data_IF_979916539742
#
_entry.id   IF_979916539742
#
_cell.length_a   1.000
_cell.length_b   1.000
_cell.length_c   1.000
_cell.angle_alpha   90.00
_cell.angle_beta   90.00
_cell.angle_gamma   90.00
#
_symmetry.space_group_name_H-M   'P 1'
#
loop_
_entity.id
_entity.type
_entity.pdbx_description
1 polymer ?
#
# COMPACT_ATOMS: atom_id res chain seq x y z
N UNK A 1 12.58 -0.84 -1.92
CA UNK A 1 12.79 -1.39 -3.09
C UNK A 1 13.77 -1.38 -4.05
N UNK A 2 14.57 -0.14 -3.71
CA UNK A 2 16.02 -0.03 -4.22
C UNK A 2 16.92 -1.05 -3.53
N UNK A 3 17.08 -2.19 -2.81
CA UNK A 3 17.17 -3.27 -2.18
C UNK A 3 16.42 -4.79 -2.46
N UNK A 4 15.98 -4.54 -3.37
CA UNK A 4 14.79 -6.00 -3.45
C UNK A 4 13.96 -6.28 -3.26
N UNK A 5 13.65 -5.32 -2.33
CA UNK A 5 12.01 -5.17 -1.43
C UNK A 5 10.47 -5.23 -2.68
N UNK A 6 9.97 -6.62 -2.39
CA UNK A 6 8.41 -6.27 -2.98
C UNK A 6 7.94 -5.00 -2.63
N UNK A 7 7.15 -4.06 -3.94
CA UNK A 7 5.83 -3.40 -3.35
C UNK A 7 4.95 -3.46 -2.20
N UNK A 8 4.35 -4.74 -2.16
CA UNK A 8 3.78 -5.03 -1.15
C UNK A 8 4.17 -4.91 0.55
N UNK A 9 5.44 -5.65 0.19
CA UNK A 9 5.99 -5.99 1.44
C UNK A 9 6.61 -4.55 1.98
N UNK A 10 7.17 -3.17 1.28
CA UNK A 10 8.02 -1.78 0.87
C UNK A 10 6.46 -1.40 1.87
N UNK A 11 5.34 -0.91 1.07
CA UNK A 11 4.19 -0.40 1.37
C UNK A 11 3.58 -0.71 2.78
N UNK A 12 3.54 -2.11 3.25
CA UNK A 12 3.43 -2.33 4.70
C UNK A 12 4.60 -1.83 6.07
N UNK A 13 5.38 -2.49 5.29
CA UNK A 13 6.43 -1.90 5.94
C UNK A 13 6.63 -0.42 6.89
N UNK A 14 6.22 0.52 5.23
CA UNK A 14 6.36 2.03 5.32
C UNK A 14 4.76 2.10 6.34
N UNK A 15 3.82 1.31 6.34
CA UNK A 15 2.64 2.00 7.15
C UNK A 15 3.16 1.34 8.64
N UNK A 16 3.38 0.56 8.68
CA UNK A 16 3.99 -0.07 10.19
C UNK A 16 4.62 0.98 11.13
N UNK A 17 5.62 1.34 10.17
CA UNK A 17 6.42 2.21 10.60
C UNK A 17 5.87 3.93 11.32
N UNK A 18 4.50 3.99 10.33
CA UNK A 18 4.36 5.16 10.80
C UNK A 18 3.13 5.01 12.06
N UNK A 19 2.71 3.70 11.52
CA UNK A 19 1.10 3.36 13.20
C UNK A 19 2.02 3.43 14.29
N UNK A 20 3.02 2.52 14.11
CA UNK A 20 4.17 2.43 15.07
C UNK A 20 4.66 3.38 16.21
N UNK A 21 4.60 4.40 15.27
CA UNK A 21 4.92 5.65 16.38
C UNK A 21 3.42 6.62 16.33
N UNK A 22 2.18 6.77 15.38
CA UNK A 22 1.53 7.62 15.79
C UNK A 22 0.21 6.38 15.35
N UNK A 23 -0.19 5.60 16.17
CA UNK A 23 -1.18 4.77 16.65
C UNK A 23 -2.68 4.86 15.80
N UNK A 24 -3.15 5.84 15.97
CA UNK A 24 -4.07 6.82 15.29
C UNK A 24 -3.73 7.31 14.43
N UNK A 25 -3.23 7.42 13.08
CA UNK A 25 -2.61 7.61 11.95
C UNK A 25 -3.62 7.18 10.88
N UNK A 26 -4.31 7.72 10.51
CA UNK A 26 -5.24 7.47 9.05
C UNK A 26 -4.33 7.80 7.87
N UNK A 27 -4.29 7.09 6.97
CA UNK A 27 -3.54 7.17 5.92
C UNK A 27 -3.32 5.89 5.06
N UNK A 28 -3.03 6.27 3.95
CA UNK A 28 -2.46 4.96 2.95
C UNK A 28 -0.84 5.20 1.78
N UNK A 29 -0.21 4.29 1.91
CA UNK A 29 1.07 4.27 0.80
C UNK A 29 0.94 2.99 -0.40
N UNK A 30 0.78 3.78 -1.37
CA UNK A 30 0.95 2.88 -2.84
C UNK A 30 2.49 2.91 -3.45
N UNK A 31 2.90 1.92 -3.88
CA UNK A 31 4.25 1.46 -4.11
C UNK A 31 4.06 0.87 -5.53
N UNK A 32 5.39 1.21 -6.53
CA UNK A 32 5.27 0.79 -7.60
C UNK A 32 6.66 0.32 -8.00
N UNK A 33 7.25 -0.92 -8.59
CA UNK A 33 8.99 -0.55 -8.66
C UNK A 33 8.83 -0.63 -10.01
N UNK A 34 10.11 -0.79 -11.07
CA UNK A 34 10.65 -0.39 -12.16
C UNK A 34 10.15 -0.92 -13.26
N UNK A 35 9.56 -2.22 -12.79
CA UNK A 35 8.74 -3.46 -13.43
C UNK A 35 7.59 -3.01 -13.84
N UNK A 36 6.64 -2.17 -13.17
CA UNK A 36 5.17 -1.58 -13.08
C UNK A 36 4.57 -2.51 -11.85
N UNK A 37 5.10 -3.21 -11.31
CA UNK A 37 4.55 -4.07 -10.32
C UNK A 37 4.18 -3.49 -9.26
N UNK A 38 3.11 -3.23 -8.55
CA UNK A 38 2.37 -1.84 -7.88
C UNK A 38 1.79 -2.99 -6.72
N UNK A 39 1.54 -2.34 -5.83
CA UNK A 39 0.44 -2.63 -4.29
C UNK A 39 0.51 -1.69 -3.28
N UNK A 40 -0.25 -1.37 -2.35
CA UNK A 40 -0.24 -0.28 -1.35
C UNK A 40 -0.87 -1.29 -0.22
N UNK A 41 -0.74 -0.36 1.01
CA UNK A 41 -0.92 -0.79 2.20
C UNK A 41 -2.01 0.42 2.74
N UNK A 42 -2.58 -0.03 3.81
CA UNK A 42 -3.16 1.38 4.69
C UNK A 42 -3.94 1.19 5.89
N UNK A 43 -3.74 2.17 6.90
CA UNK A 43 -4.14 2.19 8.10
C UNK A 43 -5.29 3.12 8.57
N UNK A 44 -6.23 2.93 9.11
CA UNK A 44 -7.75 3.32 9.90
C UNK A 44 -8.73 3.30 8.64
N UNK A 45 -8.79 3.24 7.87
CA UNK A 45 -9.72 3.07 6.50
C UNK A 45 -9.49 2.80 5.25
N UNK A 46 -10.45 2.19 4.43
CA UNK A 46 -10.18 1.36 2.86
C UNK A 46 -9.68 2.76 1.87
N UNK A 47 -8.61 2.05 1.62
CA UNK A 47 -8.37 3.05 0.26
C UNK A 47 -8.43 2.46 -1.10
N UNK A 48 -8.88 3.08 -1.88
CA UNK A 48 -9.09 2.93 -3.63
C UNK A 48 -7.91 3.56 -4.38
N UNK A 49 -7.30 2.56 -5.09
CA UNK A 49 -6.29 3.59 -6.56
C UNK A 49 -6.69 2.90 -7.46
N UNK A 50 -6.70 4.15 -8.13
CA UNK A 50 -6.55 3.34 -9.79
C UNK A 50 -5.25 3.29 -10.31
N UNK A 51 -5.00 2.22 -11.64
CA UNK A 51 -3.96 1.92 -11.93
C UNK A 51 -4.28 1.90 -13.53
N UNK A 52 -3.69 2.09 -14.54
CA UNK A 52 -3.85 1.96 -16.05
C UNK A 52 -2.41 2.18 -16.57
N UNK A 53 -1.38 0.86 -17.14
CA UNK A 53 -1.04 1.05 -18.39
C UNK A 53 -1.45 1.11 -19.66
N UNK A 54 -0.50 0.93 -20.69
CA UNK A 54 -0.62 1.30 -22.05
C UNK A 54 -1.44 -0.28 -22.51
N UNK A 55 -0.76 -1.65 -21.76
CA UNK A 55 -1.46 -2.48 -22.13
C UNK A 55 -2.99 -3.19 -21.81
N UNK A 56 -3.72 -1.74 -21.12
CA UNK A 56 -5.03 -1.71 -20.40
C UNK A 56 -5.74 -1.50 -21.30
N UNK A 57 -7.06 -1.90 -21.90
CA UNK A 57 -7.75 -0.73 -22.09
C UNK A 57 -8.53 0.08 -21.71
N UNK A 58 -9.03 -0.28 -20.40
CA UNK A 58 -9.37 0.81 -19.12
C UNK A 58 -8.78 0.83 -17.69
N UNK A 59 -8.64 1.70 -16.89
CA UNK A 59 -8.89 1.94 -15.30
C UNK A 59 -9.20 0.35 -14.89
N UNK A 60 -7.85 0.57 -13.80
CA UNK A 60 -8.54 -0.54 -12.68
C UNK A 60 -8.60 -0.11 -11.89
N UNK A 61 -9.52 -0.24 -10.51
CA UNK A 61 -9.69 -0.11 -9.61
C UNK A 61 -9.10 -1.06 -8.74
N UNK A 62 -8.13 -0.72 -7.68
CA UNK A 62 -7.81 -1.91 -6.39
C UNK A 62 -8.04 -1.13 -5.41
N UNK A 63 -9.04 -2.20 -4.15
CA UNK A 63 -9.54 -1.44 -2.95
C UNK A 63 -8.05 -2.70 -1.75
N UNK A 64 -7.84 -1.51 -1.03
CA UNK A 64 -7.19 -1.52 0.07
C UNK A 64 -8.00 -1.70 1.13
N UNK A 65 -7.83 -2.87 1.91
CA UNK A 65 -8.63 -2.83 3.24
C UNK A 65 -7.30 -2.80 4.32
N UNK A 66 -7.74 -1.94 5.58
CA UNK A 66 -6.80 -1.80 6.32
C UNK A 66 -6.36 -3.34 7.07
N UNK A 67 -4.92 -3.05 7.38
CA UNK A 67 -4.29 -4.58 8.16
C UNK A 67 -4.64 -4.62 9.59
N UNK A 68 -5.64 -5.32 10.01
CA UNK A 68 -6.13 -5.53 11.09
C UNK A 68 -5.22 -5.83 12.17
N UNK A 69 -3.72 -6.80 12.05
CA UNK A 69 -2.81 -7.00 12.82
C UNK A 69 -2.27 -5.87 13.22
N UNK A 70 -2.24 -4.87 12.59
CA UNK A 70 -1.42 -2.92 13.19
C UNK A 70 -1.87 -2.43 14.58
N UNK A 71 -3.06 -3.07 14.73
CA UNK A 71 -3.57 -3.06 16.54
C UNK A 71 -3.87 -3.83 17.35
N UNK A 72 -3.00 -5.02 17.15
CA UNK A 72 -3.26 -6.30 17.93
C UNK A 72 -2.06 -5.80 19.28
N UNK A 73 -2.28 -4.55 20.31
CA UNK A 73 -1.43 -4.83 21.27
C UNK A 73 -1.21 -6.17 22.46
#
# INVERSE_FOLDING_TARGET
>A
MRLGMEPKLAAKDAIRRIARKFPDFVGAVFAMNKNGVHAAACSGWTFQYSVRSPEMDDVKVFTVYPDSTINSK
#
